data_IF_781685910471
#
_entry.id   IF_781685910471
#
_cell.length_a   1.000
_cell.length_b   1.000
_cell.length_c   1.000
_cell.angle_alpha   90.00
_cell.angle_beta   90.00
_cell.angle_gamma   90.00
#
_symmetry.space_group_name_H-M   'P 1'
#
loop_
_entity.id
_entity.type
_entity.pdbx_description
1 polymer ?
#
# COMPACT_ATOMS: atom_id res chain seq x y z
N UNK A 1 49.32 11.94 -31.20
CA UNK A 1 48.52 12.13 -30.22
C UNK A 1 48.26 11.34 -29.66
N UNK A 2 48.14 11.05 -28.29
CA UNK A 2 47.94 9.60 -27.12
C UNK A 2 46.35 9.57 -26.76
N UNK A 3 45.71 8.92 -27.64
CA UNK A 3 44.47 8.54 -27.53
C UNK A 3 44.21 8.61 -25.64
N UNK A 4 43.95 9.52 -24.98
CA UNK A 4 43.54 9.39 -23.34
C UNK A 4 42.45 8.37 -23.69
N UNK A 5 42.19 7.03 -23.68
CA UNK A 5 41.33 5.89 -23.19
C UNK A 5 40.97 5.87 -22.12
N UNK A 6 39.83 6.03 -21.81
CA UNK A 6 39.23 6.15 -20.29
C UNK A 6 40.16 4.80 -19.29
N UNK A 7 40.61 4.73 -18.37
CA UNK A 7 41.01 4.15 -17.63
C UNK A 7 40.19 4.09 -16.13
N UNK A 8 40.51 3.15 -15.54
CA UNK A 8 39.63 3.19 -13.60
C UNK A 8 40.04 4.20 -13.27
N UNK A 9 41.09 4.69 -13.48
CA UNK A 9 42.03 5.75 -12.74
C UNK A 9 41.23 7.13 -12.99
N UNK A 10 40.65 7.46 -14.40
CA UNK A 10 40.83 8.62 -14.80
C UNK A 10 39.11 9.14 -15.15
N UNK A 11 38.09 7.73 -14.51
CA UNK A 11 37.11 7.85 -14.61
C UNK A 11 36.14 8.62 -13.24
N UNK A 12 35.25 9.50 -13.45
CA UNK A 12 34.96 10.15 -12.50
C UNK A 12 33.37 10.56 -12.33
N UNK A 13 32.36 10.00 -11.12
CA UNK A 13 31.33 10.42 -11.00
C UNK A 13 31.06 11.65 -10.31
N UNK A 14 30.14 12.32 -10.82
CA UNK A 14 29.48 13.38 -9.75
C UNK A 14 28.15 12.85 -9.33
N UNK A 15 27.70 13.08 -8.14
CA UNK A 15 26.75 12.83 -7.48
C UNK A 15 25.58 14.00 -7.12
N UNK A 16 24.47 14.54 -7.16
CA UNK A 16 23.18 15.32 -7.01
C UNK A 16 21.74 14.76 -6.70
N UNK A 17 21.08 15.33 -6.09
CA UNK A 17 19.91 15.25 -5.97
C UNK A 17 19.02 15.80 -6.55
N UNK A 18 19.30 17.71 -6.51
CA UNK A 18 18.46 18.45 -7.22
C UNK A 18 19.53 18.91 -8.73
N UNK A 19 18.86 19.43 -9.24
CA UNK A 19 19.64 20.61 -10.25
C UNK A 19 18.95 21.86 -9.62
N UNK A 20 20.10 22.05 -8.89
CA UNK A 20 20.25 23.35 -7.98
C UNK A 20 21.82 23.86 -8.56
N UNK A 21 22.33 25.14 -8.61
CA UNK A 21 23.65 26.04 -8.66
C UNK A 21 24.24 25.23 -7.83
N UNK A 22 24.10 25.31 -6.23
CA UNK A 22 24.91 25.18 -5.46
C UNK A 22 25.02 23.70 -5.08
N UNK A 23 23.96 22.88 -5.82
CA UNK A 23 24.39 21.50 -5.61
C UNK A 23 24.93 21.01 -6.88
N UNK A 24 25.23 21.52 -7.71
CA UNK A 24 26.00 21.17 -9.22
C UNK A 24 27.27 21.58 -8.80
N UNK A 25 27.65 22.26 -8.15
CA UNK A 25 29.25 23.63 -7.48
C UNK A 25 29.48 22.42 -6.82
N UNK A 26 28.92 22.08 -5.73
CA UNK A 26 29.26 21.31 -4.96
C UNK A 26 29.71 19.86 -5.74
N UNK A 27 28.67 19.04 -6.46
CA UNK A 27 29.13 17.97 -7.00
C UNK A 27 29.88 17.82 -8.18
N UNK A 28 30.72 18.96 -8.66
CA UNK A 28 31.70 19.16 -9.45
C UNK A 28 32.96 19.26 -8.51
N UNK A 29 33.13 19.57 -7.58
CA UNK A 29 34.12 19.98 -6.46
C UNK A 29 34.36 18.33 -5.44
N UNK A 30 33.13 17.63 -5.54
CA UNK A 30 34.06 16.41 -4.52
C UNK A 30 33.45 15.35 -5.52
N UNK A 31 33.99 15.35 -6.37
CA UNK A 31 33.71 13.78 -7.38
C UNK A 31 33.99 12.75 -7.07
N UNK A 32 33.28 11.57 -6.87
CA UNK A 32 33.51 10.69 -6.59
C UNK A 32 34.01 9.45 -7.74
N UNK A 33 33.98 7.79 -7.34
CA UNK A 33 34.25 7.14 -8.33
C UNK A 33 32.43 6.29 -8.56
N UNK A 34 32.58 6.07 -10.00
CA UNK A 34 31.45 5.14 -9.88
C UNK A 34 31.21 3.96 -9.26
N UNK A 35 30.33 3.39 -8.58
CA UNK A 35 30.08 2.31 -7.88
C UNK A 35 29.55 1.20 -8.53
N UNK A 36 30.54 -0.11 -8.78
CA UNK A 36 30.53 -1.08 -9.55
C UNK A 36 29.49 -2.37 -9.43
N UNK A 37 29.39 -2.16 -7.50
CA UNK A 37 28.38 -3.46 -7.43
C UNK A 37 26.71 -2.97 -7.68
N UNK A 38 26.54 -1.65 -7.38
CA UNK A 38 25.14 -1.16 -7.60
C UNK A 38 25.00 -1.05 -9.04
N UNK A 39 26.28 -0.98 -10.11
CA UNK A 39 25.80 -1.74 -11.77
C UNK A 39 25.64 -3.40 -11.55
N UNK A 40 26.33 -4.10 -10.50
CA UNK A 40 26.41 -5.36 -10.63
C UNK A 40 24.95 -6.07 -10.44
N UNK A 41 24.19 -5.05 -9.04
CA UNK A 41 23.13 -5.72 -8.98
C UNK A 41 21.51 -5.53 -10.11
N UNK A 42 22.53 -4.37 -10.99
CA UNK A 42 20.94 -4.09 -12.31
C UNK A 42 21.33 -5.19 -12.65
N UNK A 43 22.79 -5.13 -12.90
CA UNK A 43 22.97 -6.75 -14.53
C UNK A 43 21.80 -7.70 -13.78
N UNK A 44 22.49 -7.88 -12.46
CA UNK A 44 21.60 -9.42 -11.85
C UNK A 44 20.20 -9.13 -12.09
N UNK A 45 19.89 -8.01 -11.63
CA UNK A 45 18.27 -8.26 -12.02
C UNK A 45 17.76 -8.22 -13.27
N UNK A 46 18.48 -8.16 -14.44
CA UNK A 46 17.82 -7.61 -15.75
C UNK A 46 18.42 -9.45 -16.05
N UNK A 47 19.05 -9.64 -15.80
CA UNK A 47 19.26 -11.26 -16.07
C UNK A 47 18.03 -12.08 -15.63
N UNK A 48 18.08 -12.09 -14.21
CA UNK A 48 16.63 -12.93 -13.59
C UNK A 48 15.53 -12.36 -14.06
N UNK A 49 15.22 -11.05 -14.14
CA UNK A 49 13.72 -11.01 -14.81
C UNK A 49 13.97 -11.63 -16.31
N UNK A 50 14.22 -11.06 -17.38
CA UNK A 50 14.90 -12.13 -18.27
C UNK A 50 14.75 -13.27 -17.97
N UNK A 51 15.79 -14.37 -17.69
CA UNK A 51 15.82 -15.47 -17.65
C UNK A 51 14.14 -16.34 -16.92
N UNK A 52 14.14 -15.81 -15.85
CA UNK A 52 12.85 -16.18 -15.27
C UNK A 52 11.41 -16.15 -16.38
N UNK A 53 11.25 -14.49 -16.60
CA UNK A 53 10.18 -13.73 -17.28
C UNK A 53 10.09 -14.22 -18.95
N UNK A 54 11.43 -14.74 -19.33
CA UNK A 54 11.37 -15.13 -20.44
C UNK A 54 10.86 -16.89 -20.35
N UNK A 55 11.14 -17.88 -19.79
CA UNK A 55 10.96 -19.06 -19.43
C UNK A 55 9.70 -19.22 -18.86
N UNK A 56 9.25 -18.91 -18.29
CA UNK A 56 7.81 -19.48 -17.83
C UNK A 56 6.84 -18.53 -18.71
N UNK A 57 7.00 -17.14 -19.35
CA UNK A 57 6.32 -16.88 -20.10
C UNK A 57 6.29 -18.03 -21.83
N UNK A 58 7.10 -18.34 -22.17
CA UNK A 58 7.08 -19.53 -23.26
C UNK A 58 6.80 -20.52 -22.85
N UNK A 59 7.01 -21.08 -21.30
CA UNK A 59 6.04 -22.66 -21.29
C UNK A 59 4.16 -22.04 -20.90
N UNK A 60 4.09 -21.08 -20.47
CA UNK A 60 2.45 -20.95 -19.95
C UNK A 60 2.05 -20.73 -21.19
N UNK A 61 2.63 -19.88 -22.08
CA UNK A 61 2.29 -19.49 -23.88
C UNK A 61 2.18 -20.52 -24.56
N UNK A 62 2.98 -21.92 -24.10
CA UNK A 62 2.83 -23.32 -24.94
C UNK A 62 1.79 -23.48 -24.30
N UNK A 63 1.65 -23.86 -23.35
CA UNK A 63 0.96 -25.18 -22.31
C UNK A 63 -0.57 -24.44 -22.78
N UNK A 64 -0.93 -23.34 -22.16
CA UNK A 64 -2.12 -22.54 -21.68
C UNK A 64 -2.96 -21.84 -23.06
N UNK A 65 -2.07 -21.20 -23.92
CA UNK A 65 -2.94 -20.44 -24.34
C UNK A 65 -3.91 -20.42 -25.29
N UNK A 66 -3.84 -22.12 -25.98
CA UNK A 66 -5.18 -22.41 -27.44
C UNK A 66 -6.22 -22.81 -25.93
N UNK A 67 -6.42 -23.42 -24.78
CA UNK A 67 -7.23 -22.96 -23.63
C UNK A 67 -7.55 -22.21 -23.43
N UNK A 68 -7.46 -20.83 -23.23
CA UNK A 68 -7.38 -19.92 -22.49
C UNK A 68 -7.91 -18.74 -23.56
N UNK A 69 -7.15 -18.82 -25.25
CA UNK A 69 -8.38 -17.89 -26.01
C UNK A 69 -9.47 -19.02 -25.95
N UNK A 70 -9.88 -20.13 -26.02
CA UNK A 70 -11.18 -20.86 -26.62
C UNK A 70 -12.48 -20.22 -25.16
N UNK A 71 -11.65 -19.86 -24.27
CA UNK A 71 -12.39 -20.19 -22.92
C UNK A 71 -12.80 -18.63 -22.30
N UNK A 72 -11.84 -17.58 -22.32
CA UNK A 72 -11.43 -16.37 -21.92
C UNK A 72 -11.36 -14.89 -23.05
N UNK A 73 -10.45 -14.73 -23.94
CA UNK A 73 -10.30 -13.85 -24.79
C UNK A 73 -9.34 -14.85 -26.40
N UNK A 74 -10.50 -14.64 -26.98
CA UNK A 74 -10.12 -15.19 -28.63
C UNK A 74 -8.40 -14.74 -29.23
N UNK A 75 -8.39 -13.09 -29.05
CA UNK A 75 -7.23 -12.27 -29.14
C UNK A 75 -6.08 -12.65 -28.54
N UNK A 76 -5.96 -13.46 -27.26
CA UNK A 76 -5.09 -13.38 -26.62
C UNK A 76 -3.57 -13.81 -26.90
N UNK A 77 -2.62 -13.05 -27.03
CA UNK A 77 -1.28 -13.78 -27.71
C UNK A 77 -0.32 -14.12 -26.89
N UNK A 78 -0.58 -13.91 -25.67
CA UNK A 78 0.65 -14.33 -25.10
C UNK A 78 0.40 -14.59 -23.62
N UNK A 79 0.83 -15.41 -22.65
CA UNK A 79 0.76 -15.15 -21.08
C UNK A 79 1.95 -15.03 -21.01
N UNK A 80 2.21 -13.86 -19.90
CA UNK A 80 3.06 -13.11 -19.59
C UNK A 80 3.19 -13.63 -18.12
N UNK A 81 4.78 -13.76 -17.76
CA UNK A 81 5.08 -14.36 -16.28
C UNK A 81 6.46 -13.03 -16.21
N UNK A 82 6.35 -12.50 -15.06
CA UNK A 82 7.41 -12.19 -14.71
C UNK A 82 7.10 -11.64 -12.98
N UNK A 83 8.14 -12.07 -12.46
CA UNK A 83 8.78 -12.77 -10.77
C UNK A 83 8.07 -10.83 -10.02
N UNK A 84 8.19 -9.81 -10.57
CA UNK A 84 7.29 -9.10 -9.58
C UNK A 84 6.43 -8.60 -10.35
N UNK A 85 5.72 -8.99 -11.32
CA UNK A 85 4.57 -8.97 -11.99
C UNK A 85 3.38 -9.89 -11.68
N UNK A 86 3.95 -10.56 -11.29
CA UNK A 86 2.64 -11.79 -11.02
C UNK A 86 2.11 -11.92 -9.48
N UNK A 87 3.14 -11.69 -8.50
CA UNK A 87 3.12 -11.31 -6.97
C UNK A 87 1.86 -10.00 -6.85
N UNK A 88 2.05 -9.22 -8.12
CA UNK A 88 1.29 -7.90 -7.93
C UNK A 88 0.26 -7.99 -8.70
N UNK A 89 0.18 -8.66 -9.40
CA UNK A 89 -1.60 -9.06 -9.58
C UNK A 89 -2.04 -9.84 -9.02
N UNK A 90 -1.58 -10.72 -7.84
CA UNK A 90 -1.69 -11.51 -7.31
C UNK A 90 -2.46 -10.72 -5.62
N UNK A 91 -2.13 -9.30 -5.56
CA UNK A 91 -2.61 -8.44 -4.19
C UNK A 91 -3.93 -8.25 -4.86
N UNK A 92 -3.97 -7.75 -6.37
CA UNK A 92 -5.23 -7.46 -6.54
C UNK A 92 -6.45 -8.71 -6.76
N UNK A 93 -5.99 -10.08 -7.02
CA UNK A 93 -7.01 -11.15 -7.08
C UNK A 93 -7.56 -11.44 -5.70
N UNK A 94 -6.27 -11.42 -4.90
CA UNK A 94 -6.50 -11.55 -3.39
C UNK A 94 -8.08 -10.52 -2.87
N UNK A 95 -7.32 -9.54 -3.12
CA UNK A 95 -8.66 -8.52 -2.75
C UNK A 95 -10.03 -8.90 -3.42
N UNK A 96 -9.43 -8.76 -4.66
CA UNK A 96 -10.85 -9.43 -5.25
C UNK A 96 -12.22 -10.56 -4.67
N UNK A 97 -11.06 -11.53 -4.19
CA UNK A 97 -11.80 -12.89 -3.63
C UNK A 97 -12.08 -12.49 -2.55
N UNK A 98 -11.45 -11.91 -1.64
CA UNK A 98 -11.59 -11.12 -0.31
C UNK A 98 -13.31 -10.30 -0.40
N UNK A 99 -13.14 -9.77 -1.51
CA UNK A 99 -14.53 -8.76 -1.77
C UNK A 99 -15.62 -10.00 -2.25
N UNK A 100 -15.88 -10.89 -2.85
CA UNK A 100 -16.52 -11.57 -3.78
C UNK A 100 -17.28 -12.60 -2.61
N UNK A 101 -16.22 -13.40 -1.85
CA UNK A 101 -16.58 -14.28 -0.52
C UNK A 101 -16.96 -12.90 0.62
N UNK A 102 -17.34 -12.00 0.64
CA UNK A 102 -17.42 -11.11 2.10
C UNK A 102 -19.27 -11.70 2.00
N UNK A 103 -19.12 -12.35 3.37
CA UNK A 103 -20.82 -12.34 3.65
C UNK A 103 -21.08 -11.23 4.54
N UNK A 104 -21.75 -10.40 4.24
CA UNK A 104 -22.68 -9.49 5.04
C UNK A 104 -23.12 -9.86 6.27
N UNK A 105 -22.88 -9.21 7.17
CA UNK A 105 -23.48 -9.91 8.49
C UNK A 105 -24.33 -8.64 9.08
N UNK A 106 -25.56 -8.65 9.31
CA UNK A 106 -26.46 -7.25 10.38
C UNK A 106 -25.80 -6.92 11.52
N UNK A 107 -25.14 -6.00 11.85
CA UNK A 107 -24.90 -5.13 13.12
C UNK A 107 -25.77 -4.67 13.62
N UNK A 108 -25.57 -4.08 14.83
CA UNK A 108 -26.39 -3.15 15.58
C UNK A 108 -26.06 -2.21 16.84
N UNK A 109 -25.29 -0.85 16.34
CA UNK A 109 -25.20 0.02 16.86
C UNK A 109 -25.87 1.03 18.17
N UNK A 110 -26.34 0.82 19.12
CA UNK A 110 -26.94 1.70 20.17
C UNK A 110 -26.32 2.66 20.17
N UNK A 111 -27.56 3.55 20.02
CA UNK A 111 -26.71 5.73 19.46
C UNK A 111 -27.82 6.52 20.83
N UNK A 112 -26.83 7.09 21.07
CA UNK A 112 -28.24 8.22 22.02
C UNK A 112 -27.61 9.21 22.02
N UNK A 113 -28.87 10.42 21.52
CA UNK A 113 -28.25 11.49 21.90
C UNK A 113 -29.25 12.79 22.59
N UNK A 114 -28.24 12.87 23.75
CA UNK A 114 -28.89 13.90 24.90
C UNK A 114 -28.80 15.42 24.69
N UNK A 115 -29.84 16.11 25.19
CA UNK A 115 -29.84 17.62 25.47
C UNK A 115 -29.00 17.46 27.08
N UNK A 116 -27.61 17.61 27.00
CA UNK A 116 -27.11 18.16 28.30
C UNK A 116 -26.95 19.71 28.54
N UNK A 117 -27.80 20.21 29.81
CA UNK A 117 -27.41 21.24 30.42
C UNK A 117 -26.39 22.10 30.37
N UNK A 118 -26.44 23.49 29.41
CA UNK A 118 -24.81 24.05 29.35
C UNK A 118 -24.43 23.58 28.48
N UNK A 119 -24.55 22.40 27.92
CA UNK A 119 -23.51 22.24 26.80
C UNK A 119 -24.28 22.00 25.59
N UNK A 120 -25.49 21.76 25.28
CA UNK A 120 -26.12 21.33 24.06
C UNK A 120 -26.40 19.95 23.93
N UNK A 121 -26.68 19.62 22.37
CA UNK A 121 -27.23 18.24 21.84
C UNK A 121 -25.81 17.32 22.00
N UNK A 122 -25.82 16.28 22.74
CA UNK A 122 -24.04 15.72 22.67
C UNK A 122 -24.60 13.76 21.89
N UNK A 123 -23.96 13.31 21.37
CA UNK A 123 -23.67 11.73 20.88
C UNK A 123 -23.02 11.42 22.00
N UNK A 124 -23.85 10.11 22.22
CA UNK A 124 -23.16 9.20 22.96
C UNK A 124 -22.89 7.67 22.50
N UNK A 125 -21.47 6.90 22.57
CA UNK A 125 -21.31 5.72 21.85
C UNK A 125 -21.40 4.97 22.76
N UNK A 126 -21.97 3.19 22.60
CA UNK A 126 -22.17 2.41 23.25
C UNK A 126 -19.87 2.11 23.60
N UNK A 127 -20.08 2.15 24.40
CA UNK A 127 -18.54 1.64 24.94
C UNK A 127 -18.35 0.29 24.10
N UNK A 128 -18.75 -0.66 24.28
CA UNK A 128 -18.39 -1.90 23.22
C UNK A 128 -18.62 -1.44 22.15
N UNK A 129 -18.99 -0.71 21.41
CA UNK A 129 -18.97 -0.44 20.24
C UNK A 129 -20.89 -0.62 19.33
N UNK A 130 -19.94 -2.36 18.91
CA UNK A 130 -22.06 -2.79 17.87
C UNK A 130 -21.86 -4.30 18.60
N UNK A 131 -22.84 -4.88 18.19
CA UNK A 131 -23.07 -6.18 18.43
C UNK A 131 -23.68 -6.63 17.22
N UNK A 132 -23.58 -8.15 16.88
CA UNK A 132 -24.08 -8.84 15.91
C UNK A 132 -25.79 -9.85 16.19
N UNK A 133 -25.65 -9.07 17.51
CA UNK A 133 -27.17 -9.93 18.39
C UNK A 133 -28.42 -9.14 18.41
N UNK A 134 -29.38 -8.90 17.56
CA UNK A 134 -30.39 -8.20 17.31
C UNK A 134 -31.12 -7.84 18.76
N UNK A 135 -31.10 -9.38 19.57
CA UNK A 135 -31.76 -9.15 21.02
C UNK A 135 -30.84 -8.40 22.15
N UNK A 136 -29.92 -8.55 21.97
CA UNK A 136 -28.91 -7.97 22.74
C UNK A 136 -28.78 -6.26 22.83
N UNK A 137 -29.23 -6.14 21.19
CA UNK A 137 -29.55 -4.31 21.14
C UNK A 137 -30.68 -3.62 21.45
N UNK A 138 -31.62 -4.54 21.40
CA UNK A 138 -33.11 -4.44 21.92
C UNK A 138 -33.11 -4.35 23.03
N UNK A 139 -32.62 -5.12 23.55
CA UNK A 139 -32.08 -5.01 25.53
C UNK A 139 -31.75 -3.75 25.89
N UNK A 140 -30.75 -3.57 25.39
CA UNK A 140 -29.93 -2.12 25.43
C UNK A 140 -30.51 -0.87 25.32
N UNK A 141 -31.38 -0.89 24.34
CA UNK A 141 -32.24 0.26 23.84
C UNK A 141 -33.49 0.45 24.95
N UNK A 142 -34.15 -0.86 25.28
CA UNK A 142 -35.41 -0.43 26.23
C UNK A 142 -34.61 -0.14 27.90
N UNK A 143 -33.32 -0.30 27.80
CA UNK A 143 -33.22 -0.33 29.16
C UNK A 143 -32.85 0.86 29.12
N UNK A 144 -31.82 1.91 28.11
CA UNK A 144 -31.82 2.89 28.03
C UNK A 144 -32.77 4.02 28.12
N UNK A 145 -33.68 3.79 27.55
CA UNK A 145 -35.22 4.25 27.09
C UNK A 145 -35.75 4.49 28.29
N UNK A 146 -35.69 3.65 29.56
CA UNK A 146 -36.36 3.33 30.83
C UNK A 146 -35.14 4.01 31.86
N UNK A 147 -33.94 4.04 31.58
CA UNK A 147 -32.69 4.60 32.39
C UNK A 147 -32.89 6.35 32.46
N UNK A 148 -32.35 6.24 33.49
CA UNK A 148 -32.18 8.20 33.72
C UNK A 148 -30.15 7.88 33.72
N UNK A 149 -29.73 8.84 32.74
CA UNK A 149 -28.77 9.15 32.49
C UNK A 149 -27.68 9.56 33.42
N UNK A 150 -26.51 8.87 33.97
CA UNK A 150 -25.72 9.02 34.98
C UNK A 150 -24.29 9.23 34.55
N UNK A 151 -23.80 10.50 35.00
CA UNK A 151 -22.15 10.26 34.27
C UNK A 151 -21.45 10.07 35.23
N UNK A 152 -20.40 8.88 35.16
CA UNK A 152 -19.59 7.53 35.62
C UNK A 152 -18.34 8.62 35.85
N UNK A 153 -17.72 9.03 34.74
CA UNK A 153 -16.94 9.56 35.20
C UNK A 153 -16.53 10.66 34.01
N UNK A 154 -15.76 11.62 34.15
CA UNK A 154 -14.72 12.74 33.51
C UNK A 154 -13.57 12.69 32.61
N UNK A 155 -13.51 12.46 31.99
CA UNK A 155 -11.64 12.19 31.15
C UNK A 155 -11.42 13.09 30.41
N UNK A 156 -10.34 14.09 30.22
CA UNK A 156 -9.54 15.13 29.35
C UNK A 156 -8.47 14.56 28.92
N UNK A 157 -8.24 14.76 27.55
CA UNK A 157 -6.83 14.28 26.90
C UNK A 157 -6.77 15.13 26.07
N UNK A 158 -5.77 16.05 25.64
CA UNK A 158 -4.85 16.71 25.14
C UNK A 158 -4.47 16.08 23.65
N UNK A 159 -5.10 16.08 22.84
CA UNK A 159 -4.88 15.66 21.83
C UNK A 159 -3.64 16.30 20.86
N UNK A 160 -2.54 15.91 20.17
CA UNK A 160 -1.78 16.67 19.47
C UNK A 160 -1.31 15.56 17.64
N UNK A 161 -2.30 16.20 17.24
CA UNK A 161 -1.93 15.65 15.60
C UNK A 161 -0.22 16.10 14.91
N UNK A 162 0.33 15.21 14.82
CA UNK A 162 1.65 15.60 14.41
C UNK A 162 1.51 15.94 13.23
N UNK A 163 2.65 16.44 12.85
CA UNK A 163 2.83 17.26 11.24
C UNK A 163 3.33 15.31 10.81
N UNK A 164 2.37 15.67 9.05
CA UNK A 164 3.33 14.65 8.19
C UNK A 164 4.95 14.52 8.12
N UNK A 165 5.51 13.40 8.01
CA UNK A 165 6.78 13.41 8.23
C UNK A 165 6.93 13.44 6.37
N UNK A 166 8.05 13.76 6.57
CA UNK A 166 8.92 13.98 4.54
C UNK A 166 8.34 13.16 4.03
N UNK A 167 8.02 13.65 2.53
CA UNK A 167 7.48 13.33 1.79
C UNK A 167 8.41 12.28 0.93
N UNK A 168 7.97 10.67 0.88
CA UNK A 168 9.09 10.09 0.44
C UNK A 168 8.13 9.13 -1.03
N UNK A 169 8.93 8.63 -1.73
CA UNK A 169 8.58 7.83 -2.85
C UNK A 169 7.45 7.06 -3.00
#
# INVERSE_FOLDING_TARGET
>A
CREDFPTDENIYRAQFSALTESEMTRALNTLGRPNKYMSMAVDARQEMDLKIGCSFTRLLTNQLLSGCKQKFYRDLRVISYGPCQTPTLWFCVRRHHEIQNFERRSFWTPWLTLAVPGIGQCDFEWSEGHTFDQGQATQIEQAVRSGTPVAVGLSSEQKSVRRPMGLNT
#
